data_IF_075796928396
#
_entry.id   IF_075796928396
#
_cell.length_a   1.000
_cell.length_b   1.000
_cell.length_c   1.000
_cell.angle_alpha   90.00
_cell.angle_beta   90.00
_cell.angle_gamma   90.00
#
_symmetry.space_group_name_H-M   'P 1'
#
loop_
_entity.id
_entity.type
_entity.pdbx_description
1 polymer ?
#
# COMPACT_ATOMS: atom_id res chain seq x y z
N UNK A 1 -11.54 -5.65 5.47
CA UNK A 1 -10.94 -6.71 5.46
C UNK A 1 -9.57 -7.12 4.59
N UNK A 2 -7.99 -6.55 5.21
CA UNK A 2 -7.34 -6.73 4.27
C UNK A 2 -6.41 -7.68 4.33
N UNK A 3 -6.30 -8.35 3.14
CA UNK A 3 -5.63 -9.36 3.22
C UNK A 3 -4.28 -9.83 3.29
N UNK A 4 -3.64 -10.57 4.01
CA UNK A 4 -2.40 -10.58 3.78
C UNK A 4 -1.28 -11.17 2.49
N UNK A 5 -0.79 -10.31 1.83
CA UNK A 5 -0.03 -10.14 0.67
C UNK A 5 1.47 -11.22 0.89
N UNK A 6 2.38 -10.61 1.95
CA UNK A 6 3.34 -10.85 2.06
C UNK A 6 3.51 -11.34 3.51
N UNK A 7 4.24 -12.82 3.24
CA UNK A 7 4.53 -13.18 4.76
C UNK A 7 6.06 -12.98 4.62
N UNK A 8 6.60 -12.40 5.63
CA UNK A 8 7.99 -12.59 6.56
C UNK A 8 8.09 -14.00 6.91
N UNK A 9 9.31 -14.55 6.66
CA UNK A 9 9.72 -16.07 7.12
C UNK A 9 10.32 -15.47 8.19
N UNK A 10 10.25 -16.17 9.41
CA UNK A 10 11.48 -15.93 10.73
C UNK A 10 12.74 -16.00 10.50
N UNK A 11 13.46 -15.19 10.99
CA UNK A 11 14.66 -14.61 11.23
C UNK A 11 15.60 -14.13 10.02
N UNK A 12 14.79 -13.75 8.88
CA UNK A 12 15.64 -13.06 7.59
C UNK A 12 14.49 -12.18 6.77
N UNK A 13 15.55 -11.01 6.84
CA UNK A 13 14.52 -9.83 6.22
C UNK A 13 13.99 -9.76 4.95
N UNK A 14 12.97 -11.59 4.52
CA UNK A 14 13.24 -11.93 3.16
C UNK A 14 11.68 -12.46 3.36
N UNK A 15 10.71 -10.98 2.68
CA UNK A 15 9.78 -11.88 2.46
C UNK A 15 9.14 -12.28 1.17
N UNK A 16 8.01 -13.27 1.78
CA UNK A 16 7.35 -14.27 0.48
C UNK A 16 5.72 -13.50 -0.06
N UNK A 17 5.87 -13.57 -1.06
CA UNK A 17 4.69 -12.97 -2.26
C UNK A 17 3.55 -13.74 -2.18
N UNK A 18 2.54 -14.04 -1.63
CA UNK A 18 1.61 -15.16 -1.66
C UNK A 18 0.92 -15.38 -2.88
N UNK A 19 0.26 -13.90 -2.93
CA UNK A 19 -0.57 -13.67 -4.47
C UNK A 19 0.19 -12.91 -5.45
N UNK A 20 0.46 -12.73 -6.37
CA UNK A 20 0.45 -11.89 -7.44
C UNK A 20 -0.18 -11.04 -8.12
N UNK A 21 -0.33 -9.90 -8.74
CA UNK A 21 -1.18 -9.20 -9.22
C UNK A 21 -2.03 -8.73 -7.68
N UNK A 22 -2.10 -8.46 -7.20
CA UNK A 22 -2.62 -8.93 -5.70
C UNK A 22 -4.53 -7.55 -5.63
N UNK A 23 -3.55 -7.01 -7.10
CA UNK A 23 -4.47 -5.21 -6.97
C UNK A 23 -4.53 -4.89 -8.67
N UNK A 24 -5.53 -4.40 -8.90
CA UNK A 24 -5.81 -3.96 -10.13
C UNK A 24 -5.49 -2.17 -9.74
N UNK A 25 -4.37 -1.40 -10.20
CA UNK A 25 -4.06 -0.06 -9.74
C UNK A 25 -5.02 0.62 -10.55
N UNK A 26 -5.85 1.43 -9.95
CA UNK A 26 -6.93 2.74 -10.14
C UNK A 26 -5.86 4.17 -10.33
N UNK A 27 -6.09 5.10 -11.09
CA UNK A 27 -5.45 6.25 -11.48
C UNK A 27 -6.54 7.11 -10.03
N UNK A 28 -5.14 7.79 -9.65
CA UNK A 28 -5.21 8.97 -8.83
C UNK A 28 -4.66 7.90 -7.02
N UNK A 29 -4.74 6.45 -7.32
CA UNK A 29 -4.58 6.05 -5.69
C UNK A 29 -2.92 5.75 -5.81
N UNK A 30 -2.55 5.65 -4.32
CA UNK A 30 -2.00 5.05 -3.49
C UNK A 30 -1.71 3.43 -3.10
N UNK A 31 -0.75 2.71 -3.62
CA UNK A 31 -0.93 1.67 -3.33
C UNK A 31 0.66 0.85 -2.38
N UNK A 32 0.38 0.72 -1.15
CA UNK A 32 1.72 0.34 -0.31
C UNK A 32 1.46 -0.95 0.38
N UNK A 33 2.77 -1.59 0.92
CA UNK A 33 2.40 -2.90 1.74
C UNK A 33 2.95 -2.19 3.54
N UNK A 34 1.74 -2.81 4.21
CA UNK A 34 1.73 -2.39 5.62
C UNK A 34 3.56 -3.45 6.21
N UNK A 35 3.34 -2.95 7.65
CA UNK A 35 4.49 -3.50 8.50
C UNK A 35 3.87 -5.34 8.59
N UNK A 36 2.79 -5.29 8.43
CA UNK A 36 1.87 -7.00 8.70
C UNK A 36 2.56 -7.49 7.14
N UNK A 37 2.27 -6.56 6.43
CA UNK A 37 2.32 -7.06 4.87
C UNK A 37 0.96 -7.20 4.08
N UNK A 38 0.09 -6.76 4.39
CA UNK A 38 -1.22 -6.21 3.60
C UNK A 38 -0.71 -5.09 2.63
N UNK A 39 -1.77 -5.13 1.60
CA UNK A 39 -1.80 -4.29 0.70
C UNK A 39 -2.80 -2.98 0.90
N UNK A 40 -2.25 -1.87 1.13
CA UNK A 40 -3.14 -0.81 1.37
C UNK A 40 -3.25 -0.11 -0.01
N UNK A 41 -5.08 0.75 -0.39
CA UNK A 41 -4.63 1.52 -0.80
C UNK A 41 -5.79 2.97 -0.48
N UNK A 42 -5.16 4.22 -0.79
CA UNK A 42 -4.80 5.52 -0.34
C UNK A 42 -5.46 6.60 -1.64
N UNK A 43 -6.19 7.36 -1.60
CA UNK A 43 -6.51 8.70 -2.75
C UNK A 43 -5.52 9.02 -2.59
N UNK A 44 -4.87 9.53 -3.43
CA UNK A 44 -3.76 10.55 -3.39
C UNK A 44 -4.22 11.95 -3.35
N UNK A 45 -3.46 12.62 -2.32
CA UNK A 45 -3.37 14.17 -2.22
C UNK A 45 -3.15 14.44 -3.19
N UNK A 46 -4.21 14.93 -4.60
CA UNK A 46 -3.88 15.87 -5.81
C UNK A 46 -3.58 17.08 -5.03
N UNK A 47 -2.55 17.45 -5.62
CA UNK A 47 -1.99 19.23 -5.12
C UNK A 47 -3.86 20.14 -5.43
N UNK A 48 -4.45 20.27 -4.02
CA UNK A 48 -5.08 21.72 -3.83
C UNK A 48 -4.74 22.65 -3.78
N UNK A 49 -5.51 24.03 -3.65
CA UNK A 49 -5.21 25.21 -3.63
C UNK A 49 -4.38 25.60 -2.23
N UNK A 50 -3.46 26.22 -2.61
CA UNK A 50 -2.85 26.82 -1.45
C UNK A 50 -4.01 27.38 -0.33
N UNK A 51 -3.70 26.69 0.73
CA UNK A 51 -4.57 27.46 1.94
C UNK A 51 -3.98 28.96 1.96
N UNK A 52 -4.69 29.98 1.86
CA UNK A 52 -4.07 31.19 2.05
C UNK A 52 -3.83 31.33 3.47
N UNK A 53 -2.66 31.85 3.87
CA UNK A 53 -1.95 32.25 4.98
C UNK A 53 -2.89 33.19 5.62
N UNK A 54 -3.81 32.45 6.60
CA UNK A 54 -4.04 33.76 8.15
C UNK A 54 -3.50 34.81 8.52
#
# INVERSE_FOLDING_TARGET
>A
MYKHYIRKKGGKNMGVVLVKNAVTRKPGYLYYVDGKGNVCEAKMARGGKKKKKK
#
